data_IF_804778309498
#
_entry.id   IF_804778309498
#
_cell.length_a   1.000
_cell.length_b   1.000
_cell.length_c   1.000
_cell.angle_alpha   90.00
_cell.angle_beta   90.00
_cell.angle_gamma   90.00
#
_symmetry.space_group_name_H-M   'P 1'
#
loop_
_entity.id
_entity.type
_entity.pdbx_description
1 polymer ?
#
# COMPACT_ATOMS: atom_id res chain seq x y z
N UNK A 1 -8.24 -9.79 -7.42
CA UNK A 1 -8.22 -9.12 -6.38
C UNK A 1 -7.06 -7.83 -5.96
N UNK A 2 -8.02 -6.75 -5.48
CA UNK A 2 -6.86 -5.50 -4.87
C UNK A 2 -7.16 -5.18 -3.64
N UNK A 3 -5.78 -4.15 -3.56
CA UNK A 3 -5.71 -3.98 -2.33
C UNK A 3 -5.14 -2.00 -2.85
N UNK A 4 -5.83 -1.54 -2.12
CA UNK A 4 -5.65 -0.33 -2.16
C UNK A 4 -4.39 0.25 -1.46
N UNK A 5 -3.84 1.15 -2.17
CA UNK A 5 -2.03 1.65 -1.80
C UNK A 5 -2.50 2.89 -1.62
N UNK A 6 -1.84 3.71 -0.05
CA UNK A 6 -1.31 4.88 -0.27
C UNK A 6 -0.09 5.16 -0.29
N UNK A 7 0.40 6.19 -1.17
CA UNK A 7 1.36 6.48 -1.95
C UNK A 7 1.42 8.08 -1.30
N UNK A 8 2.79 8.09 -0.26
CA UNK A 8 3.01 9.77 -0.12
C UNK A 8 4.31 10.21 -0.39
N UNK A 9 4.12 11.33 -0.28
CA UNK A 9 5.25 12.09 -0.77
C UNK A 9 6.40 12.87 -0.06
N UNK A 10 7.37 12.20 0.30
CA UNK A 10 8.10 12.97 1.53
C UNK A 10 9.21 14.13 0.82
N UNK A 11 10.10 14.25 1.98
CA UNK A 11 10.99 15.26 1.67
C UNK A 11 12.15 14.69 0.23
N UNK A 12 12.41 13.01 0.81
CA UNK A 12 13.37 12.31 -0.17
C UNK A 12 12.81 11.68 -1.14
N UNK A 13 11.90 11.48 -0.80
CA UNK A 13 11.51 10.39 -1.95
C UNK A 13 9.99 9.96 -1.66
N UNK A 14 9.36 8.72 -1.74
CA UNK A 14 8.36 8.48 -1.68
C UNK A 14 7.77 7.17 -0.83
N UNK A 15 6.80 7.48 0.17
CA UNK A 15 6.30 6.10 1.20
C UNK A 15 5.08 5.79 0.26
N UNK A 16 4.44 4.53 0.86
CA UNK A 16 3.08 3.44 0.55
C UNK A 16 3.37 2.66 1.80
N UNK A 17 1.89 2.25 1.80
CA UNK A 17 1.24 1.55 2.47
C UNK A 17 -0.17 0.61 2.09
N UNK A 18 -0.08 -0.17 2.47
CA UNK A 18 -1.64 -0.83 2.65
C UNK A 18 -2.15 -0.73 3.52
N UNK A 19 -3.33 -0.33 3.42
CA UNK A 19 -4.31 -0.02 5.06
C UNK A 19 -4.91 -1.78 5.25
N UNK A 20 -5.27 -2.34 4.09
CA UNK A 20 -5.93 -3.46 4.31
C UNK A 20 -5.00 -4.76 5.29
N UNK A 21 -3.43 -4.38 4.51
CA UNK A 21 -2.50 -5.08 5.07
C UNK A 21 -1.65 -4.73 6.01
N UNK A 22 -1.89 -4.95 7.47
CA UNK A 22 -0.86 -3.89 8.43
C UNK A 22 0.75 -4.64 8.29
N UNK A 23 1.79 -4.03 8.18
CA UNK A 23 3.20 -3.73 8.04
C UNK A 23 2.89 -4.06 6.66
N UNK A 24 2.29 -3.65 5.74
CA UNK A 24 2.81 -3.79 4.38
C UNK A 24 3.66 -2.78 4.06
N UNK A 25 4.45 -1.91 3.89
CA UNK A 25 5.14 -0.93 3.28
C UNK A 25 6.27 -0.82 2.62
N UNK A 26 6.18 0.10 1.90
CA UNK A 26 7.60 0.78 1.00
C UNK A 26 8.45 1.80 0.86
N UNK A 27 9.33 1.73 0.41
CA UNK A 27 9.42 3.45 0.60
C UNK A 27 10.08 3.24 -1.30
N UNK A 28 10.72 4.48 -1.71
CA UNK A 28 11.40 4.59 -2.70
C UNK A 28 11.79 5.96 -3.23
N UNK A 29 12.12 6.30 -4.07
CA UNK A 29 12.80 7.59 -4.74
C UNK A 29 12.48 8.30 -6.08
N UNK A 30 11.15 7.53 -6.11
CA UNK A 30 10.55 7.77 -7.26
C UNK A 30 8.84 7.28 -6.96
N UNK A 31 7.50 7.54 -7.64
CA UNK A 31 6.21 7.43 -7.47
C UNK A 31 6.62 5.82 -8.06
N UNK A 32 7.23 6.03 -9.65
CA UNK A 32 6.86 4.43 -9.99
C UNK A 32 7.91 3.17 -9.20
N UNK A 33 8.86 3.73 -8.36
CA UNK A 33 9.67 2.62 -8.08
C UNK A 33 9.10 2.51 -6.81
N UNK A 34 8.28 3.31 -6.17
CA UNK A 34 7.22 3.10 -4.39
C UNK A 34 6.33 1.94 -5.32
N UNK A 35 5.66 3.18 -6.26
CA UNK A 35 4.28 1.24 -6.62
C UNK A 35 4.90 -0.09 -6.84
N UNK A 36 6.09 -0.13 -7.81
CA UNK A 36 6.49 -1.72 -7.77
C UNK A 36 7.15 -1.78 -6.34
N UNK A 37 7.63 -1.39 -5.74
CA UNK A 37 7.93 -2.13 -4.57
C UNK A 37 7.14 -2.43 -3.53
N UNK A 38 6.08 -1.66 -3.51
CA UNK A 38 4.76 -1.91 -2.27
C UNK A 38 3.78 -3.08 -3.43
N UNK A 39 4.01 -3.18 -4.51
CA UNK A 39 3.50 -4.71 -5.55
C UNK A 39 4.01 -5.87 -4.50
N UNK A 40 5.18 -6.40 -4.72
CA UNK A 40 6.44 -6.72 -4.40
C UNK A 40 5.82 -7.66 -2.77
N UNK A 41 6.18 -6.09 -2.12
CA UNK A 41 5.66 -6.33 -0.52
C UNK A 41 4.28 -7.15 -0.56
N UNK A 42 3.36 -6.56 -1.13
CA UNK A 42 2.09 -7.31 -0.84
C UNK A 42 2.05 -8.86 -1.41
N UNK A 43 2.44 -9.25 -2.73
CA UNK A 43 3.33 -10.63 -3.13
C UNK A 43 3.48 -11.33 -2.19
N UNK A 44 4.54 -11.02 -1.49
CA UNK A 44 5.79 -11.14 -0.26
C UNK A 44 4.83 -11.67 0.39
N UNK A 45 3.87 -10.47 1.05
CA UNK A 45 3.08 -10.69 2.53
C UNK A 45 1.82 -11.93 2.33
N UNK A 46 1.31 -11.38 1.08
CA UNK A 46 0.21 -12.38 0.76
C UNK A 46 1.11 -14.22 0.89
N UNK A 47 2.28 -14.26 0.31
CA UNK A 47 2.66 -15.74 0.06
C UNK A 47 2.91 -16.08 1.63
N UNK A 48 3.80 -14.99 2.00
CA UNK A 48 3.97 -15.63 3.82
C UNK A 48 2.77 -15.88 4.86
N UNK A 49 1.45 -14.90 4.31
CA UNK A 49 0.26 -15.34 5.13
C UNK A 49 -0.36 -16.76 4.61
N UNK A 50 -0.05 -17.33 3.35
CA UNK A 50 -0.37 -18.89 2.92
C UNK A 50 0.56 -19.58 3.55
N UNK A 51 1.98 -19.58 3.51
CA UNK A 51 2.71 -20.65 4.09
C UNK A 51 2.29 -20.66 5.51
N UNK A 52 1.62 -19.64 6.71
CA UNK A 52 1.73 -19.74 7.55
C UNK A 52 0.18 -20.28 8.04
N UNK A 53 -1.29 -20.61 7.19
CA UNK A 53 -1.95 -21.32 6.71
C UNK A 53 -3.24 -20.15 7.31
N UNK A 54 -2.63 -18.91 7.46
CA UNK A 54 -3.21 -17.88 7.52
C UNK A 54 -4.56 -17.30 5.97
N UNK A 55 -5.51 -17.03 6.51
CA UNK A 55 -6.31 -16.24 5.05
C UNK A 55 -6.09 -14.75 4.81
N UNK A 56 -6.09 -14.51 3.68
CA UNK A 56 -5.75 -13.25 3.55
C UNK A 56 -6.75 -12.04 3.62
N UNK A 57 -6.80 -11.05 4.21
CA UNK A 57 -7.68 -9.68 4.39
C UNK A 57 -8.82 -9.51 3.60
N UNK A 58 -9.83 -9.43 3.14
CA UNK A 58 -10.56 -9.03 2.20
C UNK A 58 -10.35 -7.68 1.91
N UNK A 59 -10.20 -7.39 0.92
CA UNK A 59 -9.72 -5.37 0.12
C UNK A 59 -11.20 -4.89 0.99
N UNK A 60 -10.88 -4.10 2.24
CA UNK A 60 -12.17 -3.41 2.08
C UNK A 60 -12.02 -2.09 2.63
N UNK A 61 -10.96 -1.87 2.32
CA UNK A 61 -10.47 0.34 2.43
C UNK A 61 -10.33 0.79 0.66
N UNK A 62 -11.65 1.43 0.55
CA UNK A 62 -11.43 2.69 -0.40
C UNK A 62 -10.96 3.94 -0.19
N UNK A 63 -10.65 4.25 -1.26
CA UNK A 63 -10.33 6.06 -0.86
C UNK A 63 -11.46 7.17 -1.69
N UNK A 64 -11.54 8.50 -1.14
CA UNK A 64 -12.52 9.23 -1.25
C UNK A 64 -11.41 10.75 -1.74
N UNK A 65 -12.08 11.59 -2.50
CA UNK A 65 -11.31 12.76 -2.35
C UNK A 65 -12.22 14.01 -2.15
N UNK A 66 -12.66 14.51 -0.87
CA UNK A 66 -13.59 15.51 -0.27
C UNK A 66 -13.08 17.14 -0.92
N UNK A 67 -13.72 17.77 -1.70
CA UNK A 67 -13.67 19.02 -2.05
C UNK A 67 -13.47 20.06 -0.77
N UNK A 68 -12.79 21.00 -0.91
CA UNK A 68 -12.50 21.60 0.41
C UNK A 68 -12.15 22.92 -0.89
N UNK A 69 -13.21 24.04 -0.01
CA UNK A 69 -12.65 25.72 -0.67
C UNK A 69 -11.43 25.92 -0.08
N UNK A 70 -10.62 26.67 -0.82
CA UNK A 70 -9.62 27.43 -0.37
C UNK A 70 -9.61 28.49 0.21
N UNK A 71 -8.99 28.89 1.04
CA UNK A 71 -9.16 30.18 2.45
C UNK A 71 -8.95 30.91 1.19
#
# INVERSE_FOLDING_TARGET
>A
MRYMVIVEKGEDGFGAYVPDLPGCVAVGESRDEVLRLIREAVEFHLESMREEGAAAPDPSSSSEYVEIPAP
#
